data_IF_873020776146
#
_entry.id   IF_873020776146
#
_cell.length_a   1.000
_cell.length_b   1.000
_cell.length_c   1.000
_cell.angle_alpha   90.00
_cell.angle_beta   90.00
_cell.angle_gamma   90.00
#
_symmetry.space_group_name_H-M   'P 1'
#
loop_
_entity.id
_entity.type
_entity.pdbx_description
1 polymer ?
#
# COMPACT_ATOMS: atom_id res chain seq x y z
N UNK A 1 -33.17 -15.98 -44.33
CA UNK A 1 -32.97 -15.09 -43.36
C UNK A 1 -33.37 -13.73 -44.52
N UNK A 2 -34.05 -12.82 -43.32
CA UNK A 2 -35.48 -11.43 -43.86
C UNK A 2 -34.04 -10.20 -44.40
N UNK A 3 -34.21 -9.36 -45.94
CA UNK A 3 -32.99 -8.48 -45.96
C UNK A 3 -32.90 -7.77 -44.71
N UNK A 4 -33.84 -7.38 -43.74
CA UNK A 4 -33.48 -6.41 -42.72
C UNK A 4 -32.57 -6.79 -41.71
N UNK A 5 -32.45 -8.11 -41.50
CA UNK A 5 -31.60 -9.10 -40.69
C UNK A 5 -30.79 -8.86 -41.54
N UNK A 6 -30.50 -9.14 -42.85
CA UNK A 6 -28.96 -8.97 -42.89
C UNK A 6 -27.86 -7.79 -42.84
N UNK A 7 -29.00 -6.78 -43.47
CA UNK A 7 -28.63 -5.17 -43.27
C UNK A 7 -28.52 -4.80 -41.91
N UNK A 8 -28.92 -5.37 -40.64
CA UNK A 8 -28.81 -5.22 -39.50
C UNK A 8 -27.12 -5.87 -39.27
N UNK A 9 -26.87 -7.02 -39.54
CA UNK A 9 -25.57 -7.63 -39.48
C UNK A 9 -24.86 -7.11 -39.88
N UNK A 10 -24.68 -6.73 -41.20
CA UNK A 10 -23.67 -5.88 -41.98
C UNK A 10 -23.70 -4.31 -41.14
N UNK A 11 -24.65 -3.58 -40.54
CA UNK A 11 -24.19 -2.32 -40.04
C UNK A 11 -23.36 -2.87 -38.44
N UNK A 12 -23.87 -4.29 -37.79
CA UNK A 12 -23.51 -4.44 -36.75
C UNK A 12 -21.86 -4.53 -37.20
N UNK A 13 -21.46 -4.84 -38.07
CA UNK A 13 -19.90 -5.81 -38.12
C UNK A 13 -19.29 -4.09 -39.02
N UNK A 14 -19.51 -3.34 -39.81
CA UNK A 14 -19.12 -2.19 -39.91
C UNK A 14 -18.86 -1.59 -38.56
N UNK A 15 -19.72 -1.22 -38.00
CA UNK A 15 -19.84 -0.41 -36.77
C UNK A 15 -18.55 -0.42 -36.09
N UNK A 16 -18.32 -2.25 -35.54
CA UNK A 16 -17.72 -2.82 -34.85
C UNK A 16 -15.98 -2.91 -35.70
N UNK A 17 -15.42 -2.92 -36.83
CA UNK A 17 -14.70 -2.86 -37.61
C UNK A 17 -14.11 -1.24 -38.10
N UNK A 18 -15.60 -0.19 -37.60
CA UNK A 18 -14.56 1.00 -37.11
C UNK A 18 -14.45 1.56 -36.03
N UNK A 19 -14.92 0.78 -34.77
CA UNK A 19 -14.24 0.59 -33.25
C UNK A 19 -13.01 0.39 -33.43
N UNK A 20 -12.63 -0.69 -33.91
CA UNK A 20 -11.31 -1.47 -34.04
C UNK A 20 -9.82 -0.82 -33.87
N UNK A 21 -9.81 0.37 -34.52
CA UNK A 21 -8.66 1.39 -34.42
C UNK A 21 -8.55 1.97 -33.43
N UNK A 22 -9.99 2.77 -32.68
CA UNK A 22 -10.17 3.57 -31.25
C UNK A 22 -9.30 2.52 -30.69
N UNK A 23 -10.45 1.26 -30.27
CA UNK A 23 -9.46 0.53 -29.42
C UNK A 23 -8.38 0.24 -29.00
N UNK A 24 -7.61 0.13 -30.24
CA UNK A 24 -6.13 -0.24 -30.74
C UNK A 24 -5.70 0.95 -30.21
N UNK A 25 -6.18 2.53 -30.67
CA UNK A 25 -5.64 3.79 -29.94
C UNK A 25 -5.56 3.97 -28.57
N UNK A 26 -6.70 3.38 -28.05
CA UNK A 26 -6.86 3.39 -26.44
C UNK A 26 -5.79 2.38 -26.14
N UNK A 27 -5.45 1.13 -26.30
CA UNK A 27 -4.48 0.27 -25.89
C UNK A 27 -2.91 0.98 -26.43
N UNK A 28 -2.91 1.44 -27.33
CA UNK A 28 -1.54 1.63 -27.22
C UNK A 28 -1.15 2.98 -26.86
N UNK A 29 -2.01 4.19 -26.13
CA UNK A 29 -1.91 5.47 -25.06
C UNK A 29 -1.82 4.44 -23.87
N UNK A 30 -2.71 3.77 -23.15
CA UNK A 30 -2.29 2.95 -22.46
C UNK A 30 -1.01 2.63 -21.98
N UNK A 31 -0.46 1.34 -23.21
CA UNK A 31 0.83 1.22 -22.67
C UNK A 31 1.99 2.59 -22.83
N UNK A 32 1.83 3.45 -23.63
CA UNK A 32 3.06 4.71 -23.63
C UNK A 32 2.67 5.23 -22.08
N UNK A 33 1.48 5.40 -21.80
CA UNK A 33 1.42 6.13 -20.41
C UNK A 33 1.89 5.23 -19.37
N UNK A 34 1.22 3.83 -19.15
CA UNK A 34 1.92 2.63 -18.68
C UNK A 34 3.60 2.57 -18.66
N UNK A 35 4.20 2.40 -19.68
CA UNK A 35 5.65 2.78 -19.82
C UNK A 35 6.20 4.04 -19.30
N UNK A 36 5.97 5.04 -19.79
CA UNK A 36 6.17 6.76 -19.56
C UNK A 36 6.52 6.20 -17.80
N UNK A 37 4.95 5.58 -17.15
CA UNK A 37 5.38 5.66 -15.46
C UNK A 37 6.22 4.63 -14.81
N UNK A 38 6.38 3.93 -15.77
CA UNK A 38 7.15 2.53 -14.96
C UNK A 38 8.79 3.12 -15.63
N UNK A 39 8.85 3.83 -16.30
CA UNK A 39 10.23 4.30 -16.75
C UNK A 39 10.63 5.68 -15.43
N UNK A 40 9.41 6.29 -15.30
CA UNK A 40 9.50 7.08 -14.07
C UNK A 40 9.91 6.83 -12.57
N UNK A 41 9.70 5.44 -12.32
CA UNK A 41 9.64 4.26 -10.90
C UNK A 41 11.43 4.14 -11.13
N UNK A 42 12.30 4.28 -12.54
CA UNK A 42 13.64 3.72 -12.42
C UNK A 42 13.80 2.48 -12.33
N UNK A 43 14.99 1.57 -12.38
CA UNK A 43 15.03 0.39 -12.18
C UNK A 43 14.67 0.33 -10.50
N UNK A 44 13.79 -1.42 -10.99
CA UNK A 44 14.04 -1.89 -9.58
C UNK A 44 15.13 -2.62 -8.60
N UNK A 45 14.98 -2.15 -7.12
CA UNK A 45 16.93 -2.46 -6.29
C UNK A 45 16.56 -3.34 -5.54
N UNK A 46 16.74 -4.65 -5.50
CA UNK A 46 16.55 -5.07 -4.42
C UNK A 46 18.07 -5.88 -3.23
N UNK A 47 17.25 -5.51 -1.91
CA UNK A 47 18.23 -5.67 -0.89
C UNK A 47 17.73 -7.11 0.28
N UNK A 48 18.56 -8.18 0.26
CA UNK A 48 18.12 -8.91 1.73
C UNK A 48 19.03 -8.44 2.97
N UNK A 49 17.59 -7.87 4.17
CA UNK A 49 18.04 -7.03 5.33
C UNK A 49 17.82 -8.94 6.10
N UNK A 50 19.04 -8.88 6.54
CA UNK A 50 19.08 -9.40 8.00
C UNK A 50 17.79 -9.46 8.94
N UNK A 51 17.00 -8.38 9.13
CA UNK A 51 15.76 -8.31 9.76
C UNK A 51 14.21 -8.48 9.17
N UNK A 52 14.27 -7.60 7.98
CA UNK A 52 13.22 -7.17 7.24
C UNK A 52 13.17 -8.00 5.99
N UNK A 53 13.98 -9.10 5.74
CA UNK A 53 14.17 -10.07 4.42
C UNK A 53 14.43 -9.35 3.24
N UNK A 54 13.67 -9.59 2.41
CA UNK A 54 13.79 -8.97 0.89
C UNK A 54 12.86 -8.04 0.85
N UNK A 55 13.84 -6.84 0.88
CA UNK A 55 13.15 -5.64 0.62
C UNK A 55 13.55 -5.03 -1.36
N UNK A 56 12.23 -5.00 -1.52
CA UNK A 56 12.86 -3.47 -3.11
C UNK A 56 12.54 -1.84 -3.04
N UNK A 57 13.55 -1.52 -3.39
CA UNK A 57 12.97 -0.25 -3.87
C UNK A 57 13.30 0.42 -5.15
N UNK A 58 12.88 1.54 -5.46
CA UNK A 58 12.93 2.18 -7.07
C UNK A 58 14.13 3.31 -6.81
N UNK A 59 14.97 2.85 -7.84
CA UNK A 59 16.37 3.50 -7.86
C UNK A 59 15.95 4.89 -7.81
N UNK A 60 14.79 5.93 -7.95
CA UNK A 60 14.51 7.52 -7.80
C UNK A 60 13.81 7.33 -6.57
N UNK A 61 13.63 6.52 -5.62
CA UNK A 61 12.64 6.87 -4.55
C UNK A 61 13.76 6.26 -3.44
N UNK A 62 13.94 7.12 -2.05
CA UNK A 62 14.24 7.22 -1.15
C UNK A 62 13.46 6.14 -0.10
N UNK A 63 12.84 5.09 -0.30
CA UNK A 63 12.34 4.55 0.48
C UNK A 63 12.39 2.64 0.60
N UNK A 64 12.29 1.90 1.08
CA UNK A 64 12.65 0.64 0.73
C UNK A 64 10.90 -0.27 1.62
N UNK A 65 10.21 -1.25 0.46
CA UNK A 65 9.35 -1.71 1.19
C UNK A 65 9.44 -3.35 0.72
N UNK A 66 8.51 -4.32 1.79
CA UNK A 66 8.79 -5.48 1.19
C UNK A 66 7.61 -5.94 2.14
N UNK A 67 7.38 -7.42 2.60
CA UNK A 67 6.79 -7.94 3.74
C UNK A 67 7.52 -8.53 4.78
N UNK A 68 7.21 -8.38 5.84
CA UNK A 68 8.25 -8.95 6.91
C UNK A 68 7.34 -9.51 8.04
N UNK A 69 8.10 -10.52 8.40
CA UNK A 69 7.20 -11.48 9.81
C UNK A 69 7.69 -10.24 10.95
N UNK A 70 6.09 -10.16 11.13
CA UNK A 70 5.50 -9.20 12.23
C UNK A 70 5.68 -9.95 13.73
N UNK A 71 5.37 -10.85 14.04
CA UNK A 71 4.59 -12.30 15.09
C UNK A 71 4.67 -11.53 16.15
N UNK A 72 3.16 -10.57 16.54
CA UNK A 72 3.01 -9.78 17.39
C UNK A 72 1.69 -10.24 17.36
N UNK A 73 1.25 -11.21 18.48
CA UNK A 73 -0.19 -11.68 18.73
C UNK A 73 -0.86 -12.86 17.50
N UNK A 74 -1.72 -12.30 16.64
CA UNK A 74 -2.15 -13.69 15.76
C UNK A 74 -1.29 -12.54 14.17
N UNK A 75 -1.17 -11.67 14.20
CA UNK A 75 -0.28 -10.72 12.98
C UNK A 75 1.06 -11.61 12.75
N UNK A 76 0.90 -12.32 11.40
CA UNK A 76 1.91 -13.21 11.09
C UNK A 76 3.07 -12.47 10.04
N UNK A 77 2.06 -11.48 9.43
CA UNK A 77 2.91 -10.78 8.56
C UNK A 77 2.76 -9.38 8.34
N UNK A 78 3.44 -7.84 7.97
CA UNK A 78 2.16 -6.79 7.56
C UNK A 78 3.76 -5.84 6.06
N UNK A 79 3.28 -5.20 5.62
CA UNK A 79 3.74 -4.55 4.87
C UNK A 79 4.72 -3.35 5.54
N UNK A 80 6.50 -3.61 5.37
CA UNK A 80 6.71 -2.69 6.24
C UNK A 80 7.77 -1.75 4.66
N UNK A 81 7.57 -0.10 5.33
CA UNK A 81 7.71 0.97 4.68
C UNK A 81 9.33 1.76 5.63
N UNK A 82 10.25 1.48 4.70
CA UNK A 82 11.54 2.30 5.50
C UNK A 82 11.86 2.95 4.30
N UNK A 83 12.13 4.57 5.23
CA UNK A 83 12.76 5.73 5.00
C UNK A 83 13.98 5.76 4.91
N UNK A 84 14.53 5.58 3.91
CA UNK A 84 16.47 5.07 4.09
C UNK A 84 16.75 5.09 2.92
N UNK A 85 18.37 5.76 2.71
CA UNK A 85 18.78 5.98 1.65
C UNK A 85 18.95 4.66 0.62
N UNK A 86 20.21 4.47 -0.61
CA UNK A 86 20.36 3.23 -1.39
C UNK A 86 21.40 2.34 -0.92
N UNK A 87 21.42 2.70 0.80
CA UNK A 87 22.48 2.01 1.46
C UNK A 87 21.61 0.80 2.27
N UNK A 88 20.00 0.87 2.31
CA UNK A 88 19.29 0.41 3.18
C UNK A 88 19.20 0.81 4.09
N UNK A 89 18.13 -0.15 5.31
CA UNK A 89 18.01 0.39 6.40
C UNK A 89 18.74 0.72 7.70
N UNK A 90 19.10 1.30 8.87
CA UNK A 90 19.89 2.05 9.78
C UNK A 90 19.64 1.05 10.80
N UNK A 91 20.91 1.04 11.76
CA UNK A 91 20.65 0.22 12.45
C UNK A 91 19.28 0.65 14.04
N UNK A 92 19.28 2.19 13.20
CA UNK A 92 18.20 2.86 14.56
C UNK A 92 16.94 2.21 14.10
N UNK A 93 16.93 2.10 12.62
CA UNK A 93 15.22 1.76 12.08
C UNK A 93 15.31 0.20 12.53
N UNK A 94 16.20 -0.75 12.47
CA UNK A 94 15.99 -2.27 12.75
C UNK A 94 15.55 -2.11 14.21
N UNK A 95 15.86 -1.34 15.10
CA UNK A 95 15.92 -1.33 16.72
C UNK A 95 14.69 -0.86 16.59
N UNK A 96 14.25 0.39 16.00
CA UNK A 96 12.35 0.97 15.81
C UNK A 96 11.44 0.05 15.95
N UNK A 97 11.99 -0.96 14.67
CA UNK A 97 10.98 -2.41 14.05
C UNK A 97 10.93 -3.45 15.31
N UNK A 98 12.33 -3.51 15.82
CA UNK A 98 12.06 -4.54 17.01
C UNK A 98 11.49 -4.38 18.39
N UNK A 99 11.86 -2.62 18.69
CA UNK A 99 10.66 -1.93 19.60
C UNK A 99 9.31 -2.34 19.33
N UNK A 100 9.02 -2.11 18.07
CA UNK A 100 7.40 -1.96 17.68
C UNK A 100 6.80 -3.58 17.55
N UNK A 101 7.71 -4.27 17.24
CA UNK A 101 7.16 -5.63 17.57
C UNK A 101 7.07 -6.30 18.99
N UNK A 102 7.92 -5.61 19.26
CA UNK A 102 7.73 -5.81 21.58
C UNK A 102 6.91 -5.10 21.98
N UNK A 103 6.44 -4.24 21.89
CA UNK A 103 5.51 -3.04 22.26
C UNK A 103 4.07 -2.98 21.44
N UNK A 104 4.11 -3.56 20.23
CA UNK A 104 2.24 -3.95 19.45
C UNK A 104 1.30 -4.00 20.24
N UNK A 105 1.40 -5.03 21.10
CA UNK A 105 0.18 -5.86 21.85
C UNK A 105 0.19 -4.98 22.95
N UNK A 106 1.20 -3.71 23.96
CA UNK A 106 0.50 -3.22 24.96
C UNK A 106 -0.32 -2.02 24.41
N UNK A 107 0.30 -1.23 23.14
CA UNK A 107 -0.21 -0.63 22.35
C UNK A 107 -1.73 -0.53 22.11
N UNK A 108 -1.97 -1.82 20.97
CA UNK A 108 -2.84 -2.20 20.32
C UNK A 108 -4.17 -1.42 21.24
N UNK A 109 -4.92 -1.57 22.75
CA UNK A 109 -6.00 -1.16 22.79
C UNK A 109 -6.10 0.65 23.09
N UNK A 110 -4.80 1.37 23.11
CA UNK A 110 -4.98 2.61 22.25
C UNK A 110 -5.47 3.07 21.58
N UNK A 111 -4.45 2.34 20.13
CA UNK A 111 -4.74 2.59 18.87
C UNK A 111 -6.11 1.65 18.42
N UNK A 112 -6.54 1.09 18.82
CA UNK A 112 -8.24 0.68 18.33
C UNK A 112 -8.98 2.06 19.28
N UNK A 113 -8.73 2.01 20.47
CA UNK A 113 -9.77 3.10 21.18
C UNK A 113 -9.38 4.73 20.13
N UNK A 114 -8.52 4.99 19.51
CA UNK A 114 -7.91 5.77 18.86
C UNK A 114 -9.15 5.73 17.26
N UNK A 115 -8.92 4.59 16.60
CA UNK A 115 -9.32 4.27 15.58
C UNK A 115 -11.07 4.40 15.36
N UNK A 116 -11.52 3.73 16.65
CA UNK A 116 -13.01 3.46 16.92
C UNK A 116 -13.74 5.35 17.46
N UNK A 117 -12.72 5.58 17.77
CA UNK A 117 -13.15 7.51 18.08
C UNK A 117 -13.02 8.26 16.71
N UNK A 118 -12.56 7.89 15.67
CA UNK A 118 -12.08 8.34 14.47
C UNK A 118 -13.29 8.03 13.47
N UNK A 119 -13.54 6.94 13.69
CA UNK A 119 -14.86 6.14 12.74
C UNK A 119 -15.89 5.91 13.17
N UNK A 120 -16.03 5.57 14.27
CA UNK A 120 -16.92 4.50 15.07
C UNK A 120 -16.63 3.16 15.73
N UNK A 121 -17.44 2.92 16.69
CA UNK A 121 -17.48 1.82 17.61
C UNK A 121 -17.38 0.50 16.97
N UNK A 122 -18.37 0.16 15.86
CA UNK A 122 -18.61 -1.36 14.84
C UNK A 122 -17.40 -1.78 13.92
N UNK A 123 -16.27 -1.10 14.06
CA UNK A 123 -15.10 -1.35 13.09
C UNK A 123 -14.37 -2.23 13.46
N UNK A 124 -13.71 -3.85 12.49
CA UNK A 124 -12.72 -4.10 12.68
C UNK A 124 -11.49 -3.55 12.35
N UNK A 125 -10.28 -3.47 12.65
CA UNK A 125 -9.17 -2.88 12.38
C UNK A 125 -8.07 -4.22 12.22
N UNK A 126 -7.49 -4.23 10.97
CA UNK A 126 -6.39 -4.93 11.07
C UNK A 126 -5.39 -4.52 10.96
N UNK A 127 -4.15 -4.45 11.35
CA UNK A 127 -2.72 -3.91 10.73
C UNK A 127 -2.33 -4.67 9.82
N UNK A 128 -2.49 -3.74 8.77
CA UNK A 128 -1.89 -3.83 6.87
C UNK A 128 0.10 -3.20 6.64
N UNK A 129 0.02 -2.04 7.38
CA UNK A 129 1.91 -1.60 7.05
C UNK A 129 1.99 -0.94 8.71
N UNK A 130 3.27 -0.86 8.43
CA UNK A 130 4.52 0.00 9.29
C UNK A 130 5.31 0.62 8.40
N UNK A 131 5.26 1.74 8.82
CA UNK A 131 6.30 2.88 8.00
C UNK A 131 7.44 3.87 9.15
N UNK A 132 8.77 3.59 8.74
CA UNK A 132 9.67 3.78 9.76
C UNK A 132 10.64 5.13 9.38
N UNK A 133 10.53 6.14 9.42
CA UNK A 133 11.17 7.48 8.88
C UNK A 133 12.62 6.98 9.35
N UNK A 134 13.29 8.18 8.61
CA UNK A 134 14.46 8.25 8.77
C UNK A 134 14.98 8.45 9.70
N UNK A 135 14.15 9.50 10.53
CA UNK A 135 14.60 9.82 12.27
C UNK A 135 14.10 8.81 13.06
N UNK A 136 14.41 7.39 13.22
CA UNK A 136 14.35 6.40 13.93
C UNK A 136 14.33 6.69 15.58
N UNK A 137 15.50 7.49 15.90
CA UNK A 137 16.18 8.06 17.40
C UNK A 137 14.41 8.72 17.98
N UNK A 138 13.75 9.54 17.07
CA UNK A 138 12.79 10.49 17.73
C UNK A 138 11.64 8.86 18.28
N UNK A 139 12.05 7.59 17.84
CA UNK A 139 10.72 6.87 18.07
C UNK A 139 9.14 7.13 17.97
N UNK A 140 9.08 7.95 16.66
CA UNK A 140 8.30 8.44 16.22
C UNK A 140 8.20 7.00 14.59
N UNK A 141 6.68 6.80 14.44
CA UNK A 141 6.53 6.08 13.30
C UNK A 141 5.16 6.34 12.94
N UNK A 142 4.53 5.19 11.67
CA UNK A 142 3.21 5.59 11.43
C UNK A 142 3.02 3.97 11.25
N UNK A 143 1.88 3.30 11.58
CA UNK A 143 1.29 2.09 11.01
C UNK A 143 -0.57 2.64 10.41
N UNK A 144 -0.84 1.68 9.05
CA UNK A 144 -1.56 1.53 8.33
C UNK A 144 -2.60 0.38 8.72
N UNK A 145 -3.57 0.77 8.90
CA UNK A 145 -4.64 0.08 9.01
C UNK A 145 -5.63 -0.67 8.27
N UNK A 146 -6.50 -0.96 7.50
CA UNK A 146 -7.57 -1.19 7.30
C UNK A 146 -8.97 -1.85 7.95
N UNK A 147 -9.82 -1.12 7.95
CA UNK A 147 -11.22 -1.69 8.32
C UNK A 147 -12.00 -2.14 7.50
N UNK A 148 -12.89 -3.59 7.75
CA UNK A 148 -13.41 -4.65 6.57
C UNK A 148 -14.76 -3.62 6.76
N UNK A 149 -15.20 -3.15 5.67
CA UNK A 149 -16.96 -2.75 5.98
C UNK A 149 -17.45 -3.63 4.94
N UNK A 150 -18.66 -4.28 5.47
CA UNK A 150 -19.82 -5.15 4.74
C UNK A 150 -20.41 -4.22 3.82
N UNK A 151 -20.39 -3.00 3.50
CA UNK A 151 -21.05 -2.33 2.43
C UNK A 151 -20.45 -1.16 1.64
N UNK A 152 -19.21 -0.55 2.35
CA UNK A 152 -18.92 0.37 1.20
C UNK A 152 -17.03 0.05 0.63
N UNK A 153 -16.41 -0.96 0.81
CA UNK A 153 -15.58 -1.34 0.96
C UNK A 153 -14.37 -1.29 1.87
N UNK A 154 -13.09 -1.68 1.73
CA UNK A 154 -12.28 -1.48 2.88
C UNK A 154 -11.24 0.24 2.56
N UNK A 155 -11.74 0.30 4.15
CA UNK A 155 -11.40 1.95 4.09
C UNK A 155 -9.63 1.51 4.86
N UNK A 156 -9.18 2.49 4.23
CA UNK A 156 -7.73 2.79 5.01
C UNK A 156 -7.20 3.95 5.65
N UNK A 157 -6.41 3.57 7.07
CA UNK A 157 -6.24 4.77 8.29
C UNK A 157 -4.94 4.13 8.47
N UNK A 158 -4.56 5.71 8.60
CA UNK A 158 -2.86 6.35 9.22
C UNK A 158 -2.55 6.65 10.89
N UNK A 159 -2.62 5.65 11.55
CA UNK A 159 -2.22 6.03 12.79
C UNK A 159 -0.72 6.07 12.54
N UNK A 160 -0.23 7.62 13.61
CA UNK A 160 0.70 8.46 14.04
C UNK A 160 1.36 7.59 15.31
N UNK A 161 2.48 7.74 16.07
CA UNK A 161 2.64 7.59 17.06
C UNK A 161 3.87 8.83 17.17
N UNK A 162 3.92 8.96 18.53
CA UNK A 162 4.86 9.74 19.06
C UNK A 162 5.31 9.45 20.47
N UNK A 163 6.62 9.37 20.65
CA UNK A 163 7.04 8.69 22.21
C UNK A 163 5.93 7.37 22.65
N UNK A 164 5.74 6.98 21.76
CA UNK A 164 4.99 5.55 21.96
C UNK A 164 3.29 5.82 22.77
N UNK A 165 3.10 6.90 22.08
CA UNK A 165 1.69 7.16 22.21
C UNK A 165 0.76 7.59 20.30
N UNK A 166 -0.48 6.92 20.59
CA UNK A 166 -0.81 7.83 19.51
C UNK A 166 -1.48 9.34 19.45
N UNK A 167 -0.45 9.82 18.35
CA UNK A 167 -0.97 11.18 18.29
C UNK A 167 -1.55 12.00 17.24
N UNK A 168 -2.02 10.80 16.45
CA UNK A 168 -2.89 11.54 15.56
C UNK A 168 -3.62 10.48 14.53
N UNK A 169 -4.17 10.22 14.27
CA UNK A 169 -5.24 9.54 12.88
C UNK A 169 -5.83 10.19 11.89
N UNK A 170 -5.16 9.83 10.64
CA UNK A 170 -5.78 10.27 9.02
C UNK A 170 -6.43 9.63 8.23
N UNK A 171 -7.84 9.32 8.31
CA UNK A 171 -8.46 8.63 7.27
C UNK A 171 -7.69 9.17 5.43
N UNK A 172 -7.53 7.82 5.17
CA UNK A 172 -6.72 7.39 3.89
C UNK A 172 -8.47 7.05 3.06
N UNK A 173 -8.94 7.74 1.76
CA UNK A 173 -9.17 7.79 0.74
C UNK A 173 -9.76 5.82 0.34
#
# INVERSE_FOLDING_TARGET
MNQVEFWNVVGVLVVLLALLPVLYFVVLMFRILFSAFMDRRGREIHLDDPLFGSLKSWEKWEHWEGDVEFGAGEIERVMIFIDANADGPTESQRALFRKIRSQYSSILPEIEAALRKYVGENWEFELVSISIPTAAETWDWSAGYFAETDEDGDMGYDVHFKNWSVSDVIGGD
#
